data_IF_010513032262
#
_entry.id   IF_010513032262
#
_cell.length_a   1.000
_cell.length_b   1.000
_cell.length_c   1.000
_cell.angle_alpha   90.00
_cell.angle_beta   90.00
_cell.angle_gamma   90.00
#
_symmetry.space_group_name_H-M   'P 1'
#
loop_
_entity.id
_entity.type
_entity.pdbx_description
1 polymer ?
#
# COMPACT_ATOMS: atom_id res chain seq x y z
N UNK A 1 13.60 77.84 -25.12
CA UNK A 1 13.04 77.96 -23.61
C UNK A 1 13.13 77.09 -23.20
N UNK A 2 13.89 76.20 -22.17
CA UNK A 2 13.82 76.37 -20.84
C UNK A 2 12.75 76.23 -20.15
N UNK A 3 12.01 74.35 -19.70
CA UNK A 3 12.62 74.48 -18.10
C UNK A 3 12.06 73.28 -17.92
N UNK A 4 13.70 72.51 -17.53
CA UNK A 4 14.08 71.21 -16.53
C UNK A 4 13.46 71.56 -15.20
N UNK A 5 12.79 70.35 -14.52
CA UNK A 5 12.28 70.19 -13.34
C UNK A 5 12.60 68.99 -13.04
N UNK A 6 13.18 68.12 -12.36
CA UNK A 6 14.23 67.38 -11.54
C UNK A 6 12.61 67.17 -10.61
N UNK A 7 13.01 65.88 -9.84
CA UNK A 7 12.74 65.20 -8.12
C UNK A 7 11.91 63.81 -8.57
N UNK A 8 12.03 63.29 -8.38
CA UNK A 8 12.62 62.45 -7.38
C UNK A 8 13.21 61.32 -7.38
N UNK A 9 14.17 60.98 -7.19
CA UNK A 9 14.73 59.32 -7.07
C UNK A 9 14.25 58.90 -5.28
N UNK A 10 13.55 57.91 -5.39
CA UNK A 10 13.45 57.11 -3.77
C UNK A 10 13.24 55.67 -4.17
N UNK A 11 14.68 55.36 -4.36
CA UNK A 11 14.82 53.69 -4.46
C UNK A 11 14.60 53.15 -2.90
N UNK A 12 13.96 52.72 -2.17
CA UNK A 12 13.71 51.41 -1.57
C UNK A 12 14.43 50.56 -1.77
N UNK A 13 14.71 49.66 -1.48
CA UNK A 13 15.36 48.22 -1.63
C UNK A 13 15.08 47.42 -0.03
N UNK A 14 14.28 47.20 -0.01
CA UNK A 14 14.13 45.91 1.59
C UNK A 14 13.64 45.00 1.30
N UNK A 15 14.80 43.83 0.61
CA UNK A 15 14.52 42.30 0.89
C UNK A 15 13.79 42.16 1.89
N UNK A 16 13.13 41.12 1.69
CA UNK A 16 12.44 40.29 2.42
C UNK A 16 12.67 38.97 1.81
N UNK A 17 13.97 38.04 2.40
CA UNK A 17 14.30 37.16 1.62
C UNK A 17 13.57 35.98 2.70
N UNK A 18 12.30 35.58 2.40
CA UNK A 18 11.65 34.67 2.90
C UNK A 18 10.39 33.72 2.10
N UNK A 19 10.94 33.14 1.41
CA UNK A 19 9.95 32.59 0.69
C UNK A 19 10.53 31.00 1.14
N UNK A 20 10.47 30.91 2.65
CA UNK A 20 10.78 29.22 3.08
C UNK A 20 10.20 28.57 2.01
N UNK A 21 10.87 27.32 1.73
CA UNK A 21 10.47 26.48 1.09
C UNK A 21 9.65 25.95 2.30
N UNK A 22 8.28 25.88 2.18
CA UNK A 22 7.54 24.84 2.68
C UNK A 22 7.35 24.01 0.98
N UNK A 23 8.40 22.97 1.56
CA UNK A 23 8.49 21.71 1.27
C UNK A 23 7.35 21.19 1.80
N UNK A 24 5.99 21.79 1.38
CA UNK A 24 4.66 20.58 1.18
C UNK A 24 5.25 19.60 1.43
N UNK A 25 5.59 18.79 2.38
CA UNK A 25 5.77 17.31 2.99
C UNK A 25 4.20 16.99 2.72
N UNK A 26 3.46 16.69 1.49
CA UNK A 26 2.89 15.97 0.89
C UNK A 26 2.92 14.55 1.68
N UNK A 27 2.42 14.68 3.10
CA UNK A 27 2.30 13.17 3.48
C UNK A 27 1.23 12.83 2.63
N UNK A 28 1.95 11.57 1.83
CA UNK A 28 1.15 10.33 1.07
C UNK A 28 -0.09 10.60 1.57
N UNK A 29 -1.41 10.90 1.31
CA UNK A 29 -2.59 10.83 1.88
C UNK A 29 -2.66 9.19 1.61
N UNK A 30 -2.72 8.60 2.67
CA UNK A 30 -2.88 6.62 2.80
C UNK A 30 -3.90 6.63 1.78
N UNK A 31 -3.60 5.77 0.75
CA UNK A 31 -5.18 5.45 0.15
C UNK A 31 -5.33 4.22 0.78
N UNK A 32 -6.40 4.39 2.07
CA UNK A 32 -6.47 3.74 2.26
C UNK A 32 -8.11 3.32 2.53
N UNK A 33 -8.47 2.32 1.83
CA UNK A 33 -10.04 1.50 1.47
C UNK A 33 -9.72 0.39 2.40
N UNK A 34 -11.37 -0.10 2.72
CA UNK A 34 -11.24 -1.48 3.74
C UNK A 34 -10.70 -2.50 2.61
N UNK A 35 -10.03 -3.15 3.44
CA UNK A 35 -9.28 -4.41 2.74
C UNK A 35 -10.04 -5.64 2.63
N UNK A 36 -9.48 -6.38 1.17
CA UNK A 36 -10.35 -7.44 0.29
C UNK A 36 -9.27 -7.88 -0.23
N UNK A 37 -8.30 -8.79 0.54
CA UNK A 37 -7.31 -9.33 0.04
C UNK A 37 -7.60 -10.72 -0.37
N UNK A 38 -8.71 -10.99 0.13
CA UNK A 38 -9.17 -12.52 0.16
C UNK A 38 -10.22 -12.73 -0.86
N UNK A 39 -10.81 -11.15 -1.19
CA UNK A 39 -11.90 -11.32 -2.36
C UNK A 39 -12.19 -10.63 -3.61
N UNK A 40 -10.41 -10.22 -3.38
CA UNK A 40 -9.57 -9.44 -5.16
C UNK A 40 -8.76 -10.48 -5.26
N UNK A 41 -8.56 -10.76 -6.36
CA UNK A 41 -7.81 -10.94 -7.23
C UNK A 41 -6.94 -10.50 -7.55
N UNK A 42 -5.65 -10.15 -6.78
CA UNK A 42 -4.20 -9.00 -6.95
C UNK A 42 -3.65 -10.11 -7.08
N UNK A 43 -2.72 -9.72 -8.49
CA UNK A 43 -1.73 -10.74 -8.92
C UNK A 43 -0.11 -9.76 -9.26
N UNK A 44 0.95 -10.05 -8.75
CA UNK A 44 2.03 -9.31 -9.28
C UNK A 44 2.71 -10.07 -8.73
N UNK A 45 3.68 -9.89 -10.37
CA UNK A 45 5.03 -11.19 -10.75
C UNK A 45 6.17 -9.97 -11.50
N UNK A 46 7.39 -10.37 -10.65
CA UNK A 46 8.57 -10.09 -11.44
C UNK A 46 8.90 -10.87 -12.52
N UNK A 47 8.93 -10.77 -14.13
CA UNK A 47 9.16 -11.66 -14.80
C UNK A 47 10.51 -12.06 -15.12
N UNK A 48 11.63 -11.39 -14.77
CA UNK A 48 12.71 -11.42 -15.15
C UNK A 48 13.80 -12.48 -13.55
N UNK A 49 14.56 -13.08 -13.66
CA UNK A 49 15.17 -13.61 -12.40
C UNK A 49 15.79 -12.56 -11.60
N UNK A 50 16.57 -11.69 -12.75
CA UNK A 50 17.41 -10.59 -12.19
C UNK A 50 16.25 -9.06 -11.30
N UNK A 51 14.95 -9.87 -11.61
CA UNK A 51 14.25 -8.31 -11.34
C UNK A 51 13.60 -8.51 -9.72
N UNK A 52 14.68 -10.52 -9.09
CA UNK A 52 14.41 -10.72 -7.51
C UNK A 52 15.34 -10.38 -6.57
N UNK A 53 16.42 -10.18 -7.70
CA UNK A 53 18.11 -9.05 -7.12
C UNK A 53 18.00 -7.90 -5.95
N UNK A 54 18.15 -8.19 -5.21
CA UNK A 54 18.35 -6.78 -3.82
C UNK A 54 19.02 -5.78 -4.47
N UNK A 55 18.68 -4.55 -4.28
CA UNK A 55 19.35 -3.37 -4.45
C UNK A 55 20.16 -3.45 -5.52
N UNK A 56 21.32 -2.86 -5.42
CA UNK A 56 22.70 -2.38 -6.57
C UNK A 56 23.01 -3.39 -7.55
N UNK A 57 22.50 -4.75 -7.64
CA UNK A 57 22.59 -6.15 -7.89
C UNK A 57 22.20 -5.61 -9.00
N UNK A 58 20.54 -5.65 -9.25
CA UNK A 58 20.14 -5.31 -10.23
C UNK A 58 19.67 -3.61 -10.64
N UNK A 59 20.51 -2.64 -10.31
CA UNK A 59 19.78 -1.08 -9.98
C UNK A 59 19.56 -0.66 -11.33
N UNK A 60 17.79 -0.32 -10.88
CA UNK A 60 17.05 0.28 -12.09
C UNK A 60 16.82 -0.72 -13.21
N UNK A 61 17.09 -1.92 -13.24
CA UNK A 61 16.70 -2.68 -14.42
C UNK A 61 15.84 -3.72 -13.49
N UNK A 62 14.79 -3.71 -12.85
CA UNK A 62 13.81 -4.57 -12.35
C UNK A 62 12.54 -4.23 -13.41
N UNK A 63 11.85 -5.38 -13.87
CA UNK A 63 10.78 -5.20 -14.42
C UNK A 63 9.25 -5.52 -12.89
N UNK A 64 8.39 -4.77 -13.33
CA UNK A 64 7.01 -5.53 -12.62
C UNK A 64 5.93 -5.49 -13.13
N UNK A 65 5.19 -6.83 -12.97
CA UNK A 65 3.55 -6.90 -13.54
C UNK A 65 2.30 -7.18 -12.55
N UNK A 66 1.55 -6.62 -13.29
CA UNK A 66 0.48 -6.91 -11.65
C UNK A 66 -0.89 -6.68 -12.50
N UNK A 67 -2.17 -7.50 -11.91
CA UNK A 67 -3.13 -7.63 -12.18
C UNK A 67 -4.21 -7.14 -10.98
N UNK A 68 -5.29 -6.88 -11.47
CA UNK A 68 -6.13 -6.10 -10.02
C UNK A 68 -7.79 -6.51 -10.77
N UNK A 69 -8.29 -7.55 -10.02
CA UNK A 69 -9.73 -7.98 -10.50
C UNK A 69 -10.22 -7.58 -9.18
N UNK A 70 -11.25 -7.16 -8.91
CA UNK A 70 -12.45 -6.77 -7.23
C UNK A 70 -13.89 -7.50 -7.52
N UNK A 71 -13.69 -8.00 -8.48
CA UNK A 71 -15.74 -8.44 -8.29
C UNK A 71 -16.12 -8.60 -6.95
N UNK A 72 -15.61 -9.22 -6.13
CA UNK A 72 -16.38 -9.89 -5.16
C UNK A 72 -16.58 -8.68 -3.72
N UNK A 73 -15.62 -7.99 -3.64
CA UNK A 73 -14.89 -6.55 -3.18
C UNK A 73 -16.07 -5.73 -3.69
N UNK A 74 -16.09 -5.36 -4.99
CA UNK A 74 -16.71 -4.04 -5.40
C UNK A 74 -18.48 -4.27 -5.37
N UNK A 75 -19.08 -6.05 -5.67
CA UNK A 75 -20.08 -6.32 -5.34
C UNK A 75 -20.15 -6.00 -3.62
N UNK A 76 -19.42 -6.40 -2.73
CA UNK A 76 -19.48 -6.08 -1.64
C UNK A 76 -19.71 -4.75 -0.90
N UNK A 77 -19.35 -3.86 -2.00
CA UNK A 77 -19.53 -1.93 -1.68
C UNK A 77 -20.84 -1.38 -2.18
N UNK A 78 -21.89 -2.47 -3.19
CA UNK A 78 -22.92 -1.95 -3.93
C UNK A 78 -22.18 -1.63 -5.35
N UNK A 79 -21.30 -2.16 -5.69
CA UNK A 79 -20.49 -1.62 -7.00
C UNK A 79 -21.20 -2.83 -7.99
N UNK A 80 -22.11 -3.70 -7.56
CA UNK A 80 -22.47 -4.79 -9.02
C UNK A 80 -22.68 -4.79 -10.67
N UNK A 81 -22.84 -3.12 -10.51
CA UNK A 81 -22.68 -2.70 -11.95
C UNK A 81 -21.35 -2.18 -12.47
N UNK A 82 -20.41 -2.44 -11.50
CA UNK A 82 -18.88 -1.98 -11.80
C UNK A 82 -19.20 -0.43 -11.34
N UNK A 83 -17.98 0.01 -11.78
CA UNK A 83 -17.38 1.65 -11.59
C UNK A 83 -17.03 2.41 -12.97
N UNK A 84 -16.61 3.36 -12.26
CA UNK A 84 -16.05 4.49 -13.59
C UNK A 84 -14.62 5.39 -12.55
N UNK A 85 -13.79 4.46 -12.94
CA UNK A 85 -12.29 4.12 -12.37
C UNK A 85 -11.58 5.85 -11.97
N UNK A 86 -11.73 6.18 -10.93
CA UNK A 86 -11.47 7.76 -10.82
C UNK A 86 -9.47 7.46 -10.46
N UNK A 87 -9.09 6.38 -9.67
CA UNK A 87 -7.95 6.83 -9.20
C UNK A 87 -7.69 4.91 -9.10
N UNK A 88 -5.97 5.12 -9.32
CA UNK A 88 -5.47 3.43 -9.24
C UNK A 88 -4.39 3.56 -8.36
N UNK A 89 -4.09 3.17 -7.07
CA UNK A 89 -2.34 2.96 -6.40
C UNK A 89 -1.87 1.64 -6.23
N UNK A 90 -0.74 1.83 -6.63
CA UNK A 90 0.17 0.57 -6.32
C UNK A 90 1.16 1.05 -5.17
N UNK A 91 1.02 0.32 -4.16
CA UNK A 91 1.71 0.37 -2.85
C UNK A 91 2.95 -0.67 -2.66
N UNK A 92 3.79 -0.51 -2.89
CA UNK A 92 4.81 -1.50 -2.93
C UNK A 92 6.49 -1.04 -1.92
N UNK A 93 6.48 -0.80 -0.71
CA UNK A 93 7.47 0.38 0.22
C UNK A 93 8.68 -0.55 0.07
N UNK A 94 8.68 -1.67 -0.79
CA UNK A 94 10.10 -1.97 -1.01
C UNK A 94 11.12 -2.14 -2.45
N UNK A 95 9.67 -1.10 -3.40
CA UNK A 95 10.38 -0.62 -4.71
C UNK A 95 10.49 0.81 -4.37
N UNK A 96 11.89 1.40 -4.81
CA UNK A 96 11.62 3.03 -5.34
C UNK A 96 11.18 2.93 -6.83
N UNK A 97 9.88 3.50 -7.01
CA UNK A 97 9.67 3.75 -8.54
C UNK A 97 10.32 5.48 -8.83
N UNK A 98 10.99 6.11 -7.82
CA UNK A 98 11.03 7.68 -7.68
C UNK A 98 11.94 7.69 -9.51
N UNK A 99 13.01 7.27 -9.74
CA UNK A 99 13.05 7.21 -11.49
C UNK A 99 12.30 6.44 -12.44
N UNK A 100 11.05 6.17 -12.34
CA UNK A 100 10.09 5.86 -13.36
C UNK A 100 9.80 7.29 -13.83
N UNK A 101 9.51 7.10 -15.60
CA UNK A 101 8.86 8.20 -16.11
C UNK A 101 7.78 7.42 -17.09
N UNK A 102 6.72 8.20 -17.70
CA UNK A 102 5.75 7.37 -18.88
C UNK A 102 6.28 7.04 -19.65
N UNK A 103 7.41 6.88 -20.11
CA UNK A 103 8.31 6.43 -21.25
C UNK A 103 8.69 4.51 -20.35
N UNK A 104 8.20 4.27 -19.05
CA UNK A 104 9.27 3.43 -18.55
C UNK A 104 7.59 2.41 -18.38
N UNK A 105 6.49 2.81 -18.15
CA UNK A 105 5.41 2.33 -18.90
C UNK A 105 4.96 1.33 -19.94
N UNK A 106 5.20 -0.06 -19.79
CA UNK A 106 4.58 -0.89 -21.26
C UNK A 106 3.36 -0.65 -21.03
N UNK A 107 2.73 -1.44 -20.23
CA UNK A 107 1.70 -1.37 -20.65
C UNK A 107 0.78 -0.45 -19.63
N UNK A 108 -0.56 0.12 -19.37
CA UNK A 108 -1.04 0.34 -18.66
C UNK A 108 -2.96 0.04 -18.99
N UNK A 109 -3.75 -0.53 -18.60
CA UNK A 109 -5.11 -0.48 -19.43
C UNK A 109 -5.89 -1.74 -18.47
N UNK A 110 -7.19 -2.00 -19.15
CA UNK A 110 -7.90 -2.83 -18.46
C UNK A 110 -8.63 -3.77 -19.56
N UNK A 111 -7.87 -5.31 -18.76
CA UNK A 111 -8.68 -6.70 -19.71
C UNK A 111 -9.48 -7.11 -19.26
N UNK A 112 -10.72 -7.23 -20.12
CA UNK A 112 -12.48 -7.36 -20.04
C UNK A 112 -12.69 -8.36 -19.92
N UNK A 113 -13.47 -8.86 -18.57
CA UNK A 113 -13.66 -9.98 -18.44
C UNK A 113 -12.59 -11.19 -17.91
N UNK A 114 -11.44 -10.17 -17.69
CA UNK A 114 -10.06 -10.74 -17.44
C UNK A 114 -9.31 -12.71 -17.89
N UNK A 115 -9.15 -12.32 -19.50
CA UNK A 115 -9.58 -13.28 -20.47
C UNK A 115 -8.29 -13.10 -20.78
N UNK A 116 -7.86 -12.10 -20.72
CA UNK A 116 -5.90 -12.27 -21.68
C UNK A 116 -5.29 -12.86 -21.09
N UNK A 117 -4.01 -13.07 -21.13
CA UNK A 117 -2.65 -13.75 -20.84
C UNK A 117 -1.43 -12.85 -20.82
N UNK A 118 -1.07 -12.36 -19.55
CA UNK A 118 0.31 -11.56 -18.97
C UNK A 118 -0.60 -10.21 -19.13
N UNK A 119 0.36 -9.37 -19.97
CA UNK A 119 0.12 -7.99 -19.83
C UNK A 119 -0.77 -7.05 -21.22
N UNK A 120 -1.31 -8.61 -21.63
CA UNK A 120 -2.78 -7.92 -22.84
C UNK A 120 -3.66 -7.20 -22.21
N UNK A 121 -3.96 -6.02 -22.83
CA UNK A 121 -5.11 -5.48 -22.59
C UNK A 121 -6.17 -5.32 -23.55
N UNK A 122 -7.73 -5.44 -23.61
CA UNK A 122 -8.36 -4.69 -24.87
C UNK A 122 -8.36 -3.34 -24.59
N UNK A 123 -8.09 -2.31 -23.56
CA UNK A 123 -8.54 -1.02 -23.42
C UNK A 123 -6.96 -0.83 -22.74
N UNK A 124 -6.10 0.49 -23.45
CA UNK A 124 -5.03 1.18 -23.36
C UNK A 124 -5.13 1.86 -22.86
N UNK A 125 -4.77 3.03 -21.51
CA UNK A 125 -4.94 4.27 -20.75
C UNK A 125 -3.45 5.12 -21.46
N UNK A 126 -3.76 5.15 -22.34
CA UNK A 126 -2.53 6.52 -22.60
C UNK A 126 -2.80 7.83 -22.08
N UNK A 127 -3.69 8.11 -21.86
CA UNK A 127 -4.53 9.48 -21.41
C UNK A 127 -3.79 9.87 -19.80
N UNK A 128 -4.42 8.58 -19.44
CA UNK A 128 -4.09 8.96 -17.36
C UNK A 128 -2.59 9.28 -17.56
N UNK A 129 -2.78 10.31 -15.88
CA UNK A 129 -2.03 10.47 -15.55
C UNK A 129 -0.61 9.68 -14.49
N UNK A 130 0.35 9.52 -14.60
CA UNK A 130 1.40 7.96 -13.99
C UNK A 130 1.84 8.78 -13.17
N UNK A 131 1.67 9.21 -11.70
CA UNK A 131 2.99 9.96 -10.71
C UNK A 131 3.48 8.85 -10.41
N UNK A 132 5.29 8.94 -10.49
CA UNK A 132 5.77 7.26 -9.67
C UNK A 132 7.02 8.53 -8.38
N UNK A 133 6.78 7.35 -7.59
CA UNK A 133 7.08 7.83 -6.09
C UNK A 133 7.80 7.00 -5.66
N UNK A 134 9.12 7.05 -4.44
CA UNK A 134 9.31 5.98 -3.53
C UNK A 134 8.34 4.78 -3.19
N UNK A 135 8.06 4.24 -3.38
CA UNK A 135 7.50 2.60 -2.44
C UNK A 135 6.00 2.69 -3.49
N UNK A 136 5.40 3.82 -4.22
CA UNK A 136 4.04 4.14 -4.56
C UNK A 136 4.40 4.43 -6.18
N UNK A 137 3.11 3.80 -7.15
CA UNK A 137 3.03 4.29 -8.36
C UNK A 137 1.19 4.57 -8.16
N UNK A 138 0.45 6.06 -8.70
CA UNK A 138 -0.33 6.39 -8.86
C UNK A 138 -0.98 6.73 -10.11
N UNK A 139 -1.89 6.39 -10.30
CA UNK A 139 -2.90 6.58 -12.12
C UNK A 139 -4.02 7.31 -11.57
N UNK A 140 -3.74 8.43 -12.06
CA UNK A 140 -5.35 9.21 -11.61
C UNK A 140 -5.75 9.51 -13.58
N UNK A 141 -7.19 8.90 -13.29
CA UNK A 141 -7.42 9.26 -14.53
C UNK A 141 -8.40 10.73 -15.02
N UNK A 142 -8.95 11.15 -15.52
CA UNK A 142 -10.08 12.19 -16.42
C UNK A 142 -11.13 12.23 -15.01
N UNK A 143 -11.38 13.27 -14.85
CA UNK A 143 -13.00 13.06 -14.16
C UNK A 143 -13.79 13.71 -15.29
N UNK A 144 -15.29 13.52 -15.31
CA UNK A 144 -16.27 14.20 -16.26
C UNK A 144 -16.18 15.59 -16.58
N UNK A 145 -15.87 16.26 -15.47
CA UNK A 145 -15.50 17.80 -15.87
C UNK A 145 -13.91 18.09 -16.65
N UNK A 146 -13.40 16.91 -16.63
CA UNK A 146 -12.13 17.15 -17.56
C UNK A 146 -12.33 17.54 -19.16
N UNK A 147 -11.54 18.25 -20.08
CA UNK A 147 -11.74 18.54 -21.32
C UNK A 147 -10.89 16.79 -21.93
N UNK A 148 -10.12 16.21 -21.11
CA UNK A 148 -9.31 15.62 -22.15
C UNK A 148 -9.80 13.93 -22.29
N UNK A 149 -11.20 13.82 -21.53
CA UNK A 149 -11.96 12.48 -21.53
C UNK A 149 -12.84 12.14 -20.38
N UNK A 150 -13.70 10.92 -20.29
CA UNK A 150 -14.29 10.49 -19.10
C UNK A 150 -13.15 9.61 -18.30
N UNK A 151 -13.82 9.49 -17.05
CA UNK A 151 -12.64 8.20 -16.61
C UNK A 151 -13.36 7.14 -17.11
N UNK A 152 -12.36 5.79 -17.18
CA UNK A 152 -12.85 4.80 -17.84
C UNK A 152 -13.69 3.67 -16.74
N UNK A 153 -15.00 2.93 -17.45
CA UNK A 153 -15.57 1.83 -16.90
C UNK A 153 -14.79 1.05 -16.85
N UNK A 154 -14.65 -0.16 -15.74
CA UNK A 154 -14.53 -1.29 -14.96
C UNK A 154 -15.75 -2.11 -14.48
N UNK A 155 -15.96 -2.98 -15.48
CA UNK A 155 -17.18 -4.15 -15.06
C UNK A 155 -16.60 -4.99 -13.75
N UNK A 156 -17.45 -5.86 -13.21
CA UNK A 156 -16.72 -6.21 -11.99
C UNK A 156 -15.97 -7.27 -12.39
N UNK A 157 -16.26 -8.04 -13.72
CA UNK A 157 -15.46 -8.89 -14.09
C UNK A 157 -13.82 -8.58 -15.07
N UNK A 158 -13.68 -7.80 -14.80
CA UNK A 158 -12.92 -7.20 -15.41
C UNK A 158 -11.38 -6.44 -15.00
N UNK A 159 -10.04 -6.81 -15.14
CA UNK A 159 -9.10 -6.41 -14.31
C UNK A 159 -8.10 -5.24 -14.62
N UNK A 160 -8.08 -4.66 -13.85
CA UNK A 160 -6.84 -3.13 -14.35
C UNK A 160 -5.53 -4.07 -14.16
N UNK A 161 -4.62 -3.60 -15.33
CA UNK A 161 -3.73 -4.68 -16.07
C UNK A 161 -2.19 -3.40 -15.99
N UNK A 162 -1.17 -3.79 -15.57
CA UNK A 162 -0.16 -2.76 -15.91
C UNK A 162 1.17 -3.08 -15.50
N UNK A 163 2.23 -2.93 -16.35
CA UNK A 163 3.53 -3.45 -16.37
C UNK A 163 4.84 -2.30 -16.61
N UNK A 164 5.30 -2.59 -15.62
CA UNK A 164 6.37 -0.84 -15.72
C UNK A 164 8.16 -2.17 -15.33
N UNK A 165 8.66 -1.12 -16.03
CA UNK A 165 10.29 -1.79 -16.23
C UNK A 165 10.67 -1.18 -17.97
N UNK A 166 12.28 -2.23 -17.58
CA UNK A 166 12.68 -2.23 -19.27
C UNK A 166 11.64 -2.78 -20.51
N UNK A 167 10.90 -1.98 -20.83
CA UNK A 167 10.48 -2.37 -22.46
C UNK A 167 11.09 -2.01 -23.85
N UNK A 168 11.62 -2.40 -24.25
CA UNK A 168 12.09 -1.96 -25.61
C UNK A 168 13.19 -0.71 -25.84
N UNK A 169 13.69 -0.08 -24.38
CA UNK A 169 14.36 0.83 -24.89
C UNK A 169 15.31 1.32 -23.18
N UNK A 170 16.33 0.79 -22.92
CA UNK A 170 17.66 0.19 -22.56
C UNK A 170 17.84 1.61 -21.18
N UNK A 171 16.72 1.80 -20.56
CA UNK A 171 16.97 2.05 -18.87
C UNK A 171 15.95 1.65 -18.17
N UNK A 172 16.38 0.38 -17.30
CA UNK A 172 15.01 -0.20 -16.50
C UNK A 172 14.82 1.34 -15.21
N UNK A 173 13.92 1.33 -14.55
CA UNK A 173 13.44 2.30 -13.46
C UNK A 173 13.20 1.82 -11.92
N UNK A 174 12.89 0.94 -11.97
CA UNK A 174 12.69 0.27 -10.68
C UNK A 174 13.74 -0.26 -10.28
N UNK A 175 14.15 -0.24 -8.47
CA UNK A 175 15.10 -0.55 -7.80
C UNK A 175 14.67 -1.32 -6.77
N UNK A 176 14.45 -2.31 -6.58
CA UNK A 176 13.82 -3.41 -5.60
C UNK A 176 14.82 -2.89 -4.64
N UNK A 177 14.03 -3.23 -3.21
CA UNK A 177 14.97 -3.21 -1.68
C UNK A 177 16.15 -3.99 -1.78
N UNK A 178 16.96 -3.87 -0.91
CA UNK A 178 18.61 -4.07 -0.81
C UNK A 178 18.16 -5.53 0.31
N UNK A 179 17.35 -5.32 1.29
CA UNK A 179 16.88 -6.81 1.98
C UNK A 179 15.96 -7.47 1.53
N UNK A 180 16.83 -8.61 1.52
CA UNK A 180 16.20 -10.11 0.80
C UNK A 180 15.17 -10.54 1.85
N UNK A 181 14.58 -11.45 1.17
CA UNK A 181 12.64 -11.07 1.99
C UNK A 181 11.17 -11.35 1.19
N UNK A 182 10.20 -11.94 1.86
CA UNK A 182 9.09 -12.13 1.15
C UNK A 182 8.19 -10.67 1.14
N UNK A 183 7.81 -10.36 0.09
CA UNK A 183 7.28 -9.10 -0.13
C UNK A 183 6.13 -9.03 -0.47
N UNK A 184 5.24 -7.72 -0.68
CA UNK A 184 3.49 -7.84 -1.22
C UNK A 184 3.42 -6.65 -1.66
N UNK A 185 2.99 -6.26 -3.07
CA UNK A 185 2.51 -4.91 -3.30
C UNK A 185 1.01 -4.94 -2.83
N UNK A 186 0.52 -4.18 -2.33
CA UNK A 186 -1.21 -3.08 -2.00
C UNK A 186 -1.40 -2.47 -2.87
N UNK A 187 -2.24 -3.09 -3.76
CA UNK A 187 -3.02 -2.41 -4.95
C UNK A 187 -4.17 -1.77 -4.02
N UNK A 188 -4.66 -0.43 -4.66
CA UNK A 188 -5.53 0.45 -4.32
C UNK A 188 -6.51 0.70 -5.40
N UNK A 189 -8.14 0.77 -5.69
CA UNK A 189 -8.83 1.07 -6.56
C UNK A 189 -9.46 2.04 -6.32
N UNK A 190 -10.10 3.57 -6.44
CA UNK A 190 -11.51 4.04 -6.10
C UNK A 190 -12.08 4.58 -7.44
N UNK A 191 -12.89 4.73 -7.50
CA UNK A 191 -13.85 4.81 -8.45
C UNK A 191 -15.48 5.58 -7.83
N UNK A 192 -16.52 5.49 -8.67
CA UNK A 192 -17.74 6.22 -8.87
C UNK A 192 -18.71 5.16 -8.77
N UNK A 193 -19.41 4.55 -8.83
CA UNK A 193 -20.14 3.49 -8.82
C UNK A 193 -21.05 3.65 -9.84
N UNK A 194 -21.08 2.60 -10.95
CA UNK A 194 -21.93 2.53 -12.05
C UNK A 194 -23.34 2.90 -11.64
N UNK A 195 -24.66 3.36 -12.65
CA UNK A 195 -26.07 3.34 -12.21
C UNK A 195 -26.27 2.29 -13.87
N UNK A 196 -26.78 1.78 -13.39
CA UNK A 196 -27.41 0.14 -14.41
C UNK A 196 -27.56 0.38 -15.58
N UNK A 197 -27.94 1.63 -15.66
CA UNK A 197 -28.39 2.73 -17.09
C UNK A 197 -27.22 3.11 -18.12
N UNK A 198 -25.81 3.15 -17.17
CA UNK A 198 -24.26 3.53 -17.42
C UNK A 198 -23.52 3.02 -16.95
N UNK A 199 -23.39 1.95 -18.04
CA UNK A 199 -22.57 1.17 -18.18
C UNK A 199 -22.08 0.60 -19.35
N UNK A 200 -22.32 1.41 -20.39
CA UNK A 200 -21.74 1.76 -21.53
C UNK A 200 -20.65 2.46 -21.79
N UNK A 201 -19.67 1.60 -21.99
CA UNK A 201 -18.29 2.57 -22.35
C UNK A 201 -18.03 2.87 -23.62
N UNK A 202 -19.20 2.91 -24.74
CA UNK A 202 -19.10 3.80 -26.14
C UNK A 202 -20.09 4.90 -25.53
N UNK A 203 -20.53 5.31 -24.46
CA UNK A 203 -21.61 6.49 -24.49
C UNK A 203 -20.41 7.46 -23.17
N UNK A 204 -19.73 8.69 -24.33
CA UNK A 204 -18.89 9.18 -23.58
C UNK A 204 -19.44 10.62 -22.77
N UNK A 205 -20.80 10.15 -22.04
CA UNK A 205 -21.37 11.01 -21.40
C UNK A 205 -22.06 10.65 -20.15
N UNK A 206 -21.61 9.03 -19.68
CA UNK A 206 -22.36 8.71 -19.32
C UNK A 206 -21.55 8.80 -17.91
N UNK A 207 -22.14 9.83 -17.06
CA UNK A 207 -22.16 10.28 -15.70
C UNK A 207 -22.95 10.11 -14.57
N UNK A 208 -22.66 8.81 -13.70
CA UNK A 208 -23.26 8.89 -12.68
C UNK A 208 -24.51 9.85 -11.59
N UNK A 209 -25.41 10.03 -11.67
CA UNK A 209 -26.22 11.06 -11.19
C UNK A 209 -25.81 11.20 -9.61
N UNK A 210 -25.54 10.27 -8.74
CA UNK A 210 -25.45 10.46 -6.99
C UNK A 210 -23.96 10.48 -6.65
N UNK A 211 -23.15 10.01 -7.81
CA UNK A 211 -21.69 10.28 -7.64
C UNK A 211 -21.05 9.27 -6.69
N UNK A 212 -21.86 8.32 -6.05
CA UNK A 212 -21.27 7.25 -4.87
C UNK A 212 -19.51 6.78 -5.35
N UNK A 213 -19.05 7.16 -4.49
CA UNK A 213 -17.64 6.92 -4.53
C UNK A 213 -17.58 5.14 -3.78
N UNK A 214 -17.03 4.92 -4.53
CA UNK A 214 -16.18 3.50 -3.34
C UNK A 214 -14.25 3.02 -3.50
N UNK A 215 -14.00 2.78 -2.60
CA UNK A 215 -12.54 2.31 -2.92
C UNK A 215 -12.76 0.76 -2.31
N UNK A 216 -11.61 -0.14 -2.77
CA UNK A 216 -11.16 -1.07 -2.69
C UNK A 216 -9.42 -1.19 -2.37
N UNK A 217 -8.99 -2.07 -1.37
CA UNK A 217 -7.41 -2.10 -1.17
C UNK A 217 -7.46 -3.50 -0.75
N UNK A 218 -6.76 -4.41 -1.55
CA UNK A 218 -5.92 -5.58 -1.59
C UNK A 218 -4.59 -5.62 -1.64
N UNK A 219 -4.14 -6.74 -0.90
CA UNK A 219 -2.75 -7.42 -1.31
C UNK A 219 -2.53 -8.24 -1.92
N UNK A 220 -1.53 -8.60 -2.99
CA UNK A 220 -1.57 -9.32 -4.03
C UNK A 220 -0.67 -10.63 -3.14
N UNK A 221 -0.31 -11.38 -4.38
CA UNK A 221 0.34 -13.21 -3.87
C UNK A 221 1.65 -12.19 -3.11
N UNK A 222 2.19 -13.26 -2.51
CA UNK A 222 3.49 -12.72 -1.82
C UNK A 222 5.02 -13.25 -3.45
N UNK A 223 5.96 -11.89 -2.97
CA UNK A 223 7.05 -12.11 -4.12
C UNK A 223 8.22 -12.39 -3.59
N UNK A 224 9.45 -13.28 -4.17
CA UNK A 224 10.62 -12.99 -3.23
C UNK A 224 11.80 -12.05 -3.90
N UNK A 225 12.07 -11.47 -2.53
CA UNK A 225 13.66 -10.68 -3.36
C UNK A 225 15.06 -11.04 -2.74
N UNK A 226 15.63 -12.29 -3.13
CA UNK A 226 16.96 -12.64 -3.09
C UNK A 226 17.77 -12.73 -4.58
N UNK A 227 19.41 -12.99 -4.21
CA UNK A 227 20.01 -13.78 -5.47
C UNK A 227 19.25 -15.16 -5.47
N UNK A 228 18.10 -15.38 -5.51
CA UNK A 228 17.64 -16.79 -5.93
C UNK A 228 17.21 -16.95 -7.29
N UNK A 229 17.59 -18.15 -7.98
CA UNK A 229 17.08 -17.89 -9.61
C UNK A 229 15.81 -18.65 -10.06
N UNK A 230 15.35 -19.06 -8.87
CA UNK A 230 13.60 -19.42 -8.81
C UNK A 230 13.04 -19.33 -7.29
N UNK A 231 11.29 -19.38 -6.96
CA UNK A 231 11.27 -19.84 -5.82
C UNK A 231 11.43 -21.14 -4.77
N UNK A 232 11.95 -22.42 -5.59
CA UNK A 232 11.88 -23.36 -4.47
C UNK A 232 13.72 -23.00 -4.07
N UNK A 233 14.35 -22.07 -4.64
CA UNK A 233 15.84 -21.60 -3.95
C UNK A 233 15.52 -20.31 -3.15
N UNK A 234 14.22 -19.65 -3.20
CA UNK A 234 13.93 -18.55 -2.24
C UNK A 234 13.30 -19.24 -0.82
N UNK A 235 12.68 -20.12 -1.00
CA UNK A 235 11.94 -21.43 -0.07
C UNK A 235 12.85 -21.93 1.19
N UNK A 236 14.14 -22.25 0.10
CA UNK A 236 14.91 -22.97 1.11
C UNK A 236 15.98 -21.76 1.89
N UNK A 237 16.31 -20.39 1.36
CA UNK A 237 16.80 -19.59 2.04
C UNK A 237 16.14 -18.42 2.60
N UNK A 238 14.95 -18.50 2.19
CA UNK A 238 13.68 -17.33 3.24
C UNK A 238 13.12 -17.96 3.72
N UNK A 239 13.02 -19.43 3.79
CA UNK A 239 11.51 -20.20 4.00
C UNK A 239 10.33 -19.60 3.87
N UNK A 240 9.08 -20.72 4.22
CA UNK A 240 8.16 -20.60 3.57
C UNK A 240 7.29 -18.69 2.91
N UNK A 241 6.57 -18.20 2.39
CA UNK A 241 6.07 -17.13 2.47
C UNK A 241 4.94 -17.09 3.29
N UNK A 242 4.96 -15.67 3.86
CA UNK A 242 4.48 -15.68 5.54
C UNK A 242 2.76 -16.41 5.57
N UNK A 243 2.26 -16.33 4.24
CA UNK A 243 0.77 -16.60 3.57
C UNK A 243 0.69 -18.11 4.07
N UNK A 244 1.56 -18.62 4.25
CA UNK A 244 1.72 -20.52 4.42
C UNK A 244 2.26 -20.88 5.47
N UNK A 245 2.57 -19.69 6.61
CA UNK A 245 3.28 -20.05 8.07
C UNK A 245 1.98 -20.80 8.96
N UNK A 246 2.05 -21.63 9.21
CA UNK A 246 1.26 -22.30 10.38
C UNK A 246 1.85 -21.38 11.31
N UNK A 247 0.42 -21.03 12.36
CA UNK A 247 1.01 -20.43 13.36
C UNK A 247 1.88 -21.36 13.95
N UNK A 248 2.62 -20.91 14.50
CA UNK A 248 3.80 -21.63 15.89
C UNK A 248 3.05 -21.69 17.48
N UNK A 249 2.60 -22.44 17.55
CA UNK A 249 1.34 -22.95 18.66
C UNK A 249 2.82 -22.50 19.49
N UNK A 250 2.23 -20.97 20.58
CA UNK A 250 2.74 -20.55 22.13
C UNK A 250 2.89 -21.23 22.76
N UNK A 251 3.92 -21.62 22.96
CA UNK A 251 4.34 -22.59 24.38
C UNK A 251 3.39 -22.31 25.29
N UNK A 252 2.22 -23.02 25.53
CA UNK A 252 1.68 -22.85 26.91
C UNK A 252 2.66 -22.68 28.37
N UNK A 253 2.63 -22.03 29.14
CA UNK A 253 3.95 -21.77 29.87
C UNK A 253 3.23 -22.61 31.10
N UNK A 254 4.43 -23.68 31.50
CA UNK A 254 3.93 -24.82 32.32
C UNK A 254 4.32 -23.94 33.51
N UNK A 255 3.03 -24.01 34.31
CA UNK A 255 2.76 -23.51 35.73
C UNK A 255 3.95 -24.43 36.16
N UNK A 256 5.24 -23.37 37.04
CA UNK A 256 6.11 -22.93 38.00
C UNK A 256 5.37 -23.66 38.76
N UNK A 257 5.36 -25.12 39.46
CA UNK A 257 5.12 -25.36 41.10
C UNK A 257 5.77 -24.51 42.33
N UNK A 258 4.31 -23.87 42.42
CA UNK A 258 4.90 -23.17 43.98
C UNK A 258 5.25 -23.94 44.70
N UNK A 259 6.84 -23.69 45.24
CA UNK A 259 7.73 -24.43 45.99
C UNK A 259 7.14 -24.48 47.41
N UNK A 260 6.86 -25.58 47.96
CA UNK A 260 6.16 -25.29 49.73
C UNK A 260 7.10 -25.03 50.39
N UNK A 261 7.39 -23.99 51.31
CA UNK A 261 8.16 -23.44 52.28
C UNK A 261 8.97 -24.37 53.01
N UNK A 262 9.76 -25.25 53.13
CA UNK A 262 10.21 -25.99 53.69
C UNK A 262 10.19 -25.60 54.93
N UNK A 263 9.88 -25.80 56.28
CA UNK A 263 10.45 -25.61 58.41
C UNK A 263 11.76 -25.60 58.08
N UNK A 264 12.37 -24.91 58.41
CA UNK A 264 13.61 -24.13 59.31
C UNK A 264 13.36 -25.19 60.65
N UNK A 265 14.32 -26.45 60.50
CA UNK A 265 14.25 -26.92 61.73
C UNK A 265 15.98 -26.67 62.33
N UNK A 266 15.64 -25.69 63.60
CA UNK A 266 16.83 -25.55 64.54
C UNK A 266 16.83 -26.13 65.72
N UNK A 267 18.09 -27.26 65.76
CA UNK A 267 19.02 -27.53 66.59
C UNK A 267 20.29 -28.34 66.19
N UNK A 268 21.43 -27.87 66.91
CA UNK A 268 22.43 -28.37 67.32
C UNK A 268 23.14 -29.69 67.41
N UNK A 269 24.28 -29.56 66.59
CA UNK A 269 25.45 -30.62 67.24
C UNK A 269 25.34 -32.01 67.27
N UNK A 270 26.52 -32.49 66.50
CA UNK A 270 26.77 -34.06 66.65
C UNK A 270 26.12 -35.27 65.99
N UNK A 271 26.82 -36.45 65.34
CA UNK A 271 26.77 -37.33 65.03
C UNK A 271 26.12 -37.89 63.94
N UNK A 272 26.97 -38.69 62.69
CA UNK A 272 26.59 -39.52 62.17
C UNK A 272 25.40 -40.11 61.23
N UNK A 273 25.33 -40.95 59.87
CA UNK A 273 24.29 -40.51 58.90
C UNK A 273 23.40 -42.07 58.83
N UNK A 274 22.34 -41.65 58.31
CA UNK A 274 21.30 -42.24 57.91
C UNK A 274 20.80 -42.58 56.38
N UNK A 275 20.77 -43.20 55.27
CA UNK A 275 20.11 -43.22 54.23
C UNK A 275 17.97 -43.24 54.61
N UNK A 276 17.40 -42.87 53.74
CA UNK A 276 16.24 -43.81 52.85
C UNK A 276 15.54 -43.17 51.97
N UNK A 277 15.07 -43.83 50.68
CA UNK A 277 14.67 -43.19 50.03
C UNK A 277 13.00 -43.59 50.23
N UNK A 278 12.27 -42.32 48.77
CA UNK A 278 10.71 -43.05 48.70
C UNK A 278 10.34 -42.42 47.62
N UNK A 279 9.80 -42.93 46.44
CA UNK A 279 8.86 -43.11 45.20
C UNK A 279 7.62 -42.08 46.04
N UNK A 280 6.77 -41.41 44.68
CA UNK A 280 5.64 -41.30 44.30
C UNK A 280 5.42 -40.54 42.81
N UNK A 281 4.70 -41.70 42.36
CA UNK A 281 3.79 -41.28 40.99
C UNK A 281 2.58 -40.67 41.05
N UNK A 282 2.30 -40.24 39.82
CA UNK A 282 0.92 -39.59 39.96
C UNK A 282 0.44 -38.93 38.13
N UNK A 283 -0.34 -39.57 37.59
CA UNK A 283 -1.08 -39.94 36.77
C UNK A 283 -1.66 -38.63 36.43
N UNK A 284 -1.82 -37.89 35.01
CA UNK A 284 -2.87 -36.86 34.49
C UNK A 284 -3.88 -37.58 34.03
N UNK A 285 -5.22 -36.05 34.01
CA UNK A 285 -6.64 -36.20 33.76
C UNK A 285 -6.78 -35.73 32.38
N UNK A 286 -7.51 -35.81 32.00
CA UNK A 286 -8.15 -35.58 30.25
C UNK A 286 -8.86 -34.26 30.63
N UNK A 287 -8.70 -33.17 29.92
CA UNK A 287 -9.07 -31.91 30.07
C UNK A 287 -9.69 -31.29 28.45
N UNK A 288 -10.79 -31.02 28.32
CA UNK A 288 -11.63 -30.64 27.09
C UNK A 288 -11.28 -29.45 26.34
N UNK A 289 -10.88 -29.03 25.24
CA UNK A 289 -10.55 -28.57 24.25
C UNK A 289 -11.91 -27.37 24.08
N UNK A 290 -11.22 -26.02 23.94
CA UNK A 290 -11.96 -24.66 24.24
C UNK A 290 -11.87 -24.23 22.68
N UNK A 291 -13.16 -23.77 21.95
CA UNK A 291 -12.75 -23.26 20.55
C UNK A 291 -12.88 -21.78 21.07
N UNK A 292 -11.64 -21.44 20.77
CA UNK A 292 -10.86 -20.26 20.33
C UNK A 292 -11.56 -19.40 18.80
N UNK A 293 -12.18 -17.99 19.14
CA UNK A 293 -12.68 -17.11 17.69
C UNK A 293 -11.50 -16.31 18.04
N UNK A 294 -10.80 -16.47 16.34
CA UNK A 294 -9.90 -15.01 15.57
C UNK A 294 -10.45 -13.79 15.55
N UNK A 295 -9.94 -12.86 16.50
CA UNK A 295 -9.90 -11.48 15.82
C UNK A 295 -8.55 -11.36 15.70
N UNK A 296 -8.61 -11.34 14.10
CA UNK A 296 -7.32 -10.56 13.34
C UNK A 296 -7.17 -9.38 13.76
N UNK A 297 -5.97 -9.10 14.26
CA UNK A 297 -5.53 -7.45 14.87
C UNK A 297 -4.19 -7.28 13.68
N UNK A 298 -4.91 -5.86 12.88
CA UNK A 298 -3.33 -5.71 11.87
C UNK A 298 -2.31 -4.90 12.81
N UNK A 299 -0.75 -5.74 12.76
CA UNK A 299 -0.31 -5.47 13.28
C UNK A 299 0.76 -4.10 12.58
N UNK A 300 0.57 -3.25 13.32
CA UNK A 300 1.15 -1.90 13.11
C UNK A 300 2.80 -2.07 13.18
N UNK A 301 3.68 -1.40 12.07
CA UNK A 301 4.73 -0.90 12.37
C UNK A 301 5.44 0.06 13.03
N UNK A 302 6.58 0.42 13.80
CA UNK A 302 7.16 0.81 14.69
C UNK A 302 7.29 2.56 14.09
N UNK A 303 6.01 3.68 14.91
CA UNK A 303 5.98 5.00 14.76
C UNK A 303 6.92 5.65 15.48
N UNK A 304 7.50 6.95 14.42
CA UNK A 304 8.40 7.84 15.07
C UNK A 304 7.61 8.55 15.46
N UNK A 305 7.86 9.43 16.75
CA UNK A 305 7.20 10.18 17.40
C UNK A 305 7.52 11.39 16.65
N UNK A 306 6.34 12.33 16.46
CA UNK A 306 6.12 13.66 15.80
C UNK A 306 5.35 14.47 17.05
N UNK A 307 5.32 15.61 17.36
CA UNK A 307 4.57 16.09 18.25
C UNK A 307 3.28 16.79 17.67
N UNK A 308 2.17 16.71 18.43
CA UNK A 308 1.28 17.51 18.29
C UNK A 308 1.11 18.83 18.46
N UNK A 309 0.98 19.70 17.55
CA UNK A 309 1.26 21.13 17.48
C UNK A 309 -0.86 21.36 17.40
N UNK A 310 -1.66 21.75 18.79
CA UNK A 310 -2.46 22.45 18.83
C UNK A 310 -2.45 23.90 17.90
N UNK A 311 -3.20 23.84 16.48
CA UNK A 311 -3.72 25.28 16.18
C UNK A 311 -4.84 25.66 16.01
N UNK A 312 -5.30 26.82 17.09
CA UNK A 312 -6.50 26.87 17.42
C UNK A 312 -7.27 28.23 16.44
N UNK A 313 -8.58 28.09 16.15
CA UNK A 313 -9.23 28.99 15.85
C UNK A 313 -8.42 30.57 15.52
N UNK A 314 -8.68 31.20 14.04
CA UNK A 314 -9.06 32.38 13.67
C UNK A 314 -10.04 32.84 12.95
N UNK A 315 -10.78 33.32 13.25
CA UNK A 315 -12.37 33.80 12.45
C UNK A 315 -12.17 35.70 12.90
N UNK A 316 -11.92 36.14 11.57
CA UNK A 316 -12.27 37.14 11.31
C UNK A 316 -12.19 38.30 10.81
N UNK A 317 -13.07 38.54 9.11
CA UNK A 317 -13.30 39.94 9.44
C UNK A 317 -12.42 40.80 7.63
N UNK A 318 -13.32 40.76 6.76
CA UNK A 318 -14.12 41.92 5.95
C UNK A 318 -12.88 42.84 5.01
N UNK A 319 -13.04 42.95 4.07
CA UNK A 319 -13.22 44.07 3.67
C UNK A 319 -13.88 43.88 1.88
N UNK A 320 -15.38 44.16 2.07
CA UNK A 320 -15.92 44.52 0.53
C UNK A 320 -15.61 46.18 0.24
N UNK A 321 -15.26 45.88 -1.21
CA UNK A 321 -14.90 47.42 -2.13
C UNK A 321 -15.67 46.91 -3.06
N UNK A 322 -17.04 47.63 -2.49
CA UNK A 322 -17.96 48.24 -3.86
C UNK A 322 -17.05 49.07 -4.44
N UNK A 323 -17.33 48.94 -6.20
CA UNK A 323 -17.07 49.53 -7.10
C UNK A 323 -18.68 50.33 -7.25
N UNK A 324 -18.48 51.85 -7.52
CA UNK A 324 -19.36 52.37 -8.17
C UNK A 324 -19.26 52.73 -9.49
N UNK A 325 -19.76 51.96 -10.99
CA UNK A 325 -19.17 52.41 -12.19
C UNK A 325 -20.28 51.58 -12.88
N UNK A 326 -21.65 51.66 -12.75
CA UNK A 326 -22.60 51.93 -14.05
C UNK A 326 -24.00 52.21 -13.57
#
# INVERSE_FOLDING_TARGET
>A
MTTDRRTVRTTVLVAVLACGLLCATTAAAQSSGPDYTEEANHTVVLPDTTDHYPGEQNPRNASQQYWFAGEEGLEARGAESGIWVDRVVLTAGWVDYSACERKNVETFGIDRGNNNSGTTVDEEYDTAETTFRDGEVVVEFPDWDDFVGDPPYLAPEDAVVGAYGPSGTDTGCLNVTGEPGWYRVTGYLNGTVADEDCTDRDDPGCEPADKVSVDLQAGSNFVYVCECDNESEAREELGPPPSERTPTPTATATATKTATPTPTEQMDDDGTPAETADDATGTPADGTAGTATTTSGSGAGPGLAGPALLFGLLAAVVATVRDPGA
#
